data_IF_481819047769
#
_entry.id   IF_481819047769
#
_cell.length_a   1.000
_cell.length_b   1.000
_cell.length_c   1.000
_cell.angle_alpha   90.00
_cell.angle_beta   90.00
_cell.angle_gamma   90.00
#
_symmetry.space_group_name_H-M   'P 1'
#
loop_
_entity.id
_entity.type
_entity.pdbx_description
1 polymer ?
#
# COMPACT_ATOMS: atom_id res chain seq x y z
N UNK A 1 -6.66 15.31 7.33
CA UNK A 1 -5.87 13.80 6.74
C UNK A 1 -4.75 14.21 7.36
N UNK A 2 -4.57 12.47 7.81
CA UNK A 2 -3.45 11.99 8.19
C UNK A 2 -2.02 11.74 7.30
N UNK A 3 -1.31 12.27 7.70
CA UNK A 3 0.62 12.43 7.18
C UNK A 3 0.78 10.70 7.70
N UNK A 4 1.62 10.23 6.95
CA UNK A 4 2.04 8.35 7.59
C UNK A 4 3.42 8.61 6.80
N UNK A 5 4.56 7.59 7.14
CA UNK A 5 5.55 7.32 6.77
C UNK A 5 5.63 5.69 6.38
N UNK A 6 5.43 5.53 5.25
CA UNK A 6 5.72 4.15 4.34
C UNK A 6 6.73 3.01 5.04
N UNK A 7 6.41 2.13 5.72
CA UNK A 7 7.37 1.71 6.12
C UNK A 7 8.01 0.14 5.38
N UNK A 8 6.64 -0.58 5.22
CA UNK A 8 7.14 -1.79 4.41
C UNK A 8 5.94 -1.62 3.20
N UNK A 9 6.46 -1.88 1.82
CA UNK A 9 5.74 -2.12 0.67
C UNK A 9 5.80 -3.98 0.63
N UNK A 10 4.60 -4.42 0.99
CA UNK A 10 4.26 -5.82 0.25
C UNK A 10 4.23 -6.65 -1.06
N UNK A 11 3.94 -5.42 -1.62
CA UNK A 11 3.95 -6.33 -3.25
C UNK A 11 5.08 -5.13 -4.60
N UNK A 12 5.13 -5.73 -5.59
CA UNK A 12 5.61 -5.47 -6.30
C UNK A 12 4.88 -5.80 -7.60
N UNK A 13 4.96 -4.71 -8.62
CA UNK A 13 4.78 -4.82 -10.06
C UNK A 13 4.77 -5.98 -10.90
N UNK A 14 3.69 -6.67 -10.96
CA UNK A 14 3.52 -7.86 -11.36
C UNK A 14 2.75 -9.52 -10.36
N UNK A 15 3.47 -8.63 -9.22
CA UNK A 15 2.58 -9.67 -8.14
C UNK A 15 0.99 -9.93 -8.39
N UNK A 16 0.56 -11.02 -7.77
CA UNK A 16 -0.82 -11.54 -8.05
C UNK A 16 -1.67 -11.25 -6.39
N UNK A 17 -2.24 -10.60 -6.23
CA UNK A 17 -3.07 -10.35 -4.88
C UNK A 17 -4.30 -10.76 -4.84
N UNK A 18 -5.39 -11.23 -3.61
CA UNK A 18 -6.12 -11.95 -3.59
C UNK A 18 -7.06 -10.70 -2.47
N UNK A 19 -8.11 -10.09 -2.11
CA UNK A 19 -9.18 -9.62 -1.41
C UNK A 19 -8.35 -9.54 -0.36
N UNK A 20 -7.92 -9.03 0.72
CA UNK A 20 -7.42 -9.41 1.84
C UNK A 20 -6.13 -9.03 2.20
N UNK A 21 -5.39 -8.81 1.26
CA UNK A 21 -3.86 -9.47 1.43
C UNK A 21 -2.89 -8.31 1.26
N UNK A 22 -2.43 -7.76 2.38
CA UNK A 22 -1.65 -7.16 2.41
C UNK A 22 -0.75 -5.98 1.79
N UNK A 23 -0.72 -4.76 1.37
CA UNK A 23 -0.05 -4.08 0.06
C UNK A 23 1.06 -3.21 0.56
N UNK A 24 0.55 -2.18 2.06
CA UNK A 24 1.82 -1.88 2.50
C UNK A 24 1.39 -1.46 4.06
N UNK A 25 2.48 -1.19 4.46
CA UNK A 25 2.27 -0.50 6.04
C UNK A 25 2.38 0.82 6.39
N UNK A 26 1.87 1.33 6.99
CA UNK A 26 2.01 2.88 6.90
C UNK A 26 2.03 3.38 8.67
N UNK A 27 3.36 3.91 9.02
CA UNK A 27 2.93 4.43 10.84
C UNK A 27 3.01 5.90 10.17
N UNK A 28 1.52 5.98 11.48
CA UNK A 28 1.23 7.45 11.60
C UNK A 28 1.14 7.86 12.96
N UNK A 29 1.27 8.87 13.73
CA UNK A 29 1.02 9.20 14.69
C UNK A 29 1.38 7.69 16.13
N UNK A 30 2.91 7.31 15.79
CA UNK A 30 3.16 6.14 16.62
C UNK A 30 2.56 4.68 16.22
N UNK A 31 1.64 4.62 15.52
CA UNK A 31 0.79 3.35 15.49
C UNK A 31 1.19 3.14 13.71
N UNK A 32 0.98 1.86 13.79
CA UNK A 32 1.54 1.10 12.37
C UNK A 32 -0.24 0.77 11.99
N UNK A 33 -0.38 1.55 10.43
CA UNK A 33 -1.31 0.82 10.04
C UNK A 33 -1.31 0.13 8.61
N UNK A 34 -2.73 -0.76 8.59
CA UNK A 34 -1.52 -2.18 7.35
C UNK A 34 -3.20 -1.75 6.21
N UNK A 35 -2.42 -1.66 4.80
CA UNK A 35 -3.27 -1.37 3.70
C UNK A 35 -3.71 -2.82 3.38
N UNK A 36 -4.58 -3.10 2.98
CA UNK A 36 -5.25 -4.76 2.63
C UNK A 36 -5.65 -3.96 1.10
N UNK A 37 -5.73 -5.04 0.30
CA UNK A 37 -6.42 -4.93 -0.77
C UNK A 37 -7.71 -5.28 -0.69
N UNK A 38 -8.48 -4.29 -1.68
CA UNK A 38 -9.93 -4.61 -1.77
C UNK A 38 -9.99 -5.57 -2.88
N UNK A 39 -9.56 -5.93 -3.78
CA UNK A 39 -9.76 -6.53 -5.07
C UNK A 39 -8.58 -7.63 -5.36
N UNK A 40 -8.96 -8.54 -5.98
CA UNK A 40 -8.19 -9.47 -6.64
C UNK A 40 -8.01 -9.37 -7.74
N UNK A 41 -6.42 -9.18 -8.09
CA UNK A 41 -6.10 -9.17 -9.51
C UNK A 41 -4.35 -8.67 -9.40
N UNK A 42 -3.66 -8.73 -10.75
CA UNK A 42 -2.43 -8.30 -11.13
C UNK A 42 -2.06 -7.02 -10.04
N UNK A 43 -0.75 -6.53 -9.66
CA UNK A 43 -0.28 -5.31 -9.19
C UNK A 43 0.10 -4.75 -10.43
N UNK A 44 -0.83 -4.10 -10.97
CA UNK A 44 0.05 -3.46 -12.44
C UNK A 44 1.18 -1.45 -12.05
N UNK A 45 1.02 -1.34 -11.31
CA UNK A 45 1.49 0.07 -10.45
C UNK A 45 1.80 0.32 -9.07
N UNK A 46 3.19 0.44 -8.80
CA UNK A 46 2.94 0.81 -7.40
C UNK A 46 3.76 2.04 -6.95
N UNK A 47 3.09 3.24 -6.60
CA UNK A 47 3.53 4.91 -6.78
C UNK A 47 3.72 5.15 -5.74
N UNK A 48 4.13 4.62 -4.22
CA UNK A 48 4.67 4.21 -3.42
C UNK A 48 6.03 3.86 -3.10
N UNK A 49 7.23 4.15 -2.14
CA UNK A 49 8.30 3.60 -1.84
C UNK A 49 8.60 3.22 -0.11
N UNK A 50 9.12 2.58 0.35
CA UNK A 50 9.35 2.58 1.90
C UNK A 50 10.13 3.70 1.90
N UNK A 51 10.21 4.82 3.43
CA UNK A 51 10.49 5.50 3.82
C UNK A 51 9.54 7.04 3.04
N UNK A 52 9.26 6.93 2.26
CA UNK A 52 7.83 7.66 1.71
C UNK A 52 7.41 8.25 2.78
N UNK A 53 7.15 9.65 2.85
CA UNK A 53 6.17 10.24 3.89
C UNK A 53 4.86 10.50 2.79
N UNK A 54 3.79 10.26 3.10
CA UNK A 54 2.84 10.35 2.12
C UNK A 54 1.18 10.60 2.94
N UNK A 55 0.25 10.97 2.31
CA UNK A 55 -0.89 10.96 3.15
C UNK A 55 -1.51 9.81 3.05
N UNK A 56 -2.69 9.48 3.73
CA UNK A 56 -3.58 8.02 4.14
C UNK A 56 -4.02 8.04 2.61
N UNK A 57 -4.45 9.52 1.77
CA UNK A 57 -5.38 8.77 0.68
C UNK A 57 -4.43 9.00 -0.05
N UNK A 58 -3.23 8.95 -0.12
CA UNK A 58 -2.42 9.40 -1.85
C UNK A 58 -1.29 7.48 -1.50
N UNK A 59 -1.77 6.93 -0.63
CA UNK A 59 -1.17 5.46 -1.06
C UNK A 59 -2.26 4.90 -2.03
N UNK A 60 -1.19 4.86 -2.96
CA UNK A 60 -1.73 4.13 -4.73
C UNK A 60 -0.84 3.04 -5.00
N UNK A 61 -1.47 1.70 -4.95
CA UNK A 61 -1.06 0.50 -5.55
C UNK A 61 -2.13 0.34 -6.83
N UNK A 62 -2.05 0.41 -7.51
CA UNK A 62 -3.05 -0.07 -8.92
C UNK A 62 -2.67 -1.76 -9.27
N UNK A 63 -4.20 -2.08 -9.47
CA UNK A 63 -4.58 -3.89 -9.38
C UNK A 63 -5.25 -3.59 -10.31
N UNK A 64 -4.49 -4.12 -11.58
CA UNK A 64 -5.84 -4.75 -12.97
C UNK A 64 -6.16 -6.09 -12.00
N UNK A 65 -7.38 -6.16 -13.41
CA UNK A 65 -7.88 -7.28 -12.92
C UNK A 65 -7.69 -8.18 -14.66
#
# INVERSE_FOLDING_TARGET
PLTGTVIEVSVSVGDTVTEGDLLVVIESMKMENEVFSEVSGTVTEVRIEEDQNVSEEAVIVVIGS
#
